data_IF_322511946539
#
_entry.id   IF_322511946539
#
_cell.length_a   1.000
_cell.length_b   1.000
_cell.length_c   1.000
_cell.angle_alpha   90.00
_cell.angle_beta   90.00
_cell.angle_gamma   90.00
#
_symmetry.space_group_name_H-M   'P 1'
#
loop_
_entity.id
_entity.type
_entity.pdbx_description
1 polymer ?
#
# COMPACT_ATOMS: atom_id res chain seq x y z
N UNK A 1 -5.76 8.45 26.97
CA UNK A 1 -6.14 7.38 27.42
C UNK A 1 -6.31 6.27 26.40
N UNK A 2 -6.55 4.94 27.32
CA UNK A 2 -6.25 3.99 26.05
C UNK A 2 -7.74 4.08 25.16
N UNK A 3 -7.45 3.46 23.76
CA UNK A 3 -8.90 3.04 22.88
C UNK A 3 -9.02 1.77 23.54
N UNK A 4 -9.82 1.13 24.75
CA UNK A 4 -10.58 -0.06 24.74
C UNK A 4 -11.29 -0.08 22.93
N UNK A 5 -11.35 -0.90 22.38
CA UNK A 5 -11.98 -1.55 21.04
C UNK A 5 -12.09 -2.59 21.47
N UNK A 6 -13.28 -3.09 20.89
CA UNK A 6 -13.80 -4.49 21.09
C UNK A 6 -13.39 -5.82 20.72
N UNK A 7 -13.22 -6.98 21.03
CA UNK A 7 -12.19 -8.10 20.24
C UNK A 7 -13.88 -8.98 20.34
N UNK A 8 -14.65 -9.22 19.04
CA UNK A 8 -15.39 -9.80 18.60
C UNK A 8 -15.40 -11.23 17.84
N UNK A 9 -16.58 -11.86 17.45
CA UNK A 9 -16.26 -13.04 16.48
C UNK A 9 -17.82 -13.30 15.37
N UNK A 10 -17.61 -13.49 14.33
CA UNK A 10 -17.48 -13.05 12.80
C UNK A 10 -19.46 -13.21 12.79
N UNK A 11 -19.94 -13.05 13.44
CA UNK A 11 -21.10 -13.19 13.51
C UNK A 11 -21.44 -12.02 13.98
N UNK A 12 -20.92 -11.44 14.96
CA UNK A 12 -20.79 -10.13 15.32
C UNK A 12 -20.23 -9.66 16.45
N UNK A 13 -20.56 -10.75 17.40
CA UNK A 13 -20.61 -9.71 18.86
C UNK A 13 -19.14 -10.13 19.86
N UNK A 14 -19.29 -9.68 20.81
CA UNK A 14 -17.91 -9.61 21.94
C UNK A 14 -17.48 -11.04 22.25
N UNK A 15 -16.40 -10.94 22.41
CA UNK A 15 -15.43 -12.20 22.71
C UNK A 15 -14.76 -11.26 23.73
N UNK A 16 -13.64 -10.26 24.31
CA UNK A 16 -13.27 -9.76 25.03
C UNK A 16 -13.52 -8.25 24.52
N UNK A 17 -12.41 -7.26 25.61
CA UNK A 17 -11.52 -5.63 25.19
C UNK A 17 -10.15 -5.61 25.12
N UNK A 18 -9.85 -5.26 23.89
CA UNK A 18 -8.44 -4.99 24.09
C UNK A 18 -7.91 -3.18 24.20
N UNK A 19 -7.14 -2.92 24.80
CA UNK A 19 -6.97 -1.37 25.43
C UNK A 19 -5.18 -1.37 24.43
N UNK A 20 -5.60 -0.57 23.22
CA UNK A 20 -4.32 -0.13 22.57
C UNK A 20 -3.74 0.72 23.44
N UNK A 21 -2.94 0.71 23.08
CA UNK A 21 -1.93 2.07 23.44
C UNK A 21 -1.74 3.48 22.80
N UNK A 22 -2.78 4.04 23.52
CA UNK A 22 -2.90 5.42 23.50
C UNK A 22 -1.59 5.73 22.57
N UNK A 23 -0.12 5.72 22.97
CA UNK A 23 1.17 6.39 22.22
C UNK A 23 1.46 5.92 21.20
N UNK A 24 0.40 5.21 20.46
CA UNK A 24 0.59 4.62 19.08
C UNK A 24 -0.82 4.77 18.16
N UNK A 25 -2.03 4.83 19.09
CA UNK A 25 -3.18 4.92 18.41
C UNK A 25 -4.06 5.99 18.34
N UNK A 26 -3.95 6.60 19.51
CA UNK A 26 -4.39 8.14 19.49
C UNK A 26 -3.64 9.52 19.38
N UNK A 27 -2.81 9.03 18.33
CA UNK A 27 -1.66 10.35 18.26
C UNK A 27 -2.49 11.29 16.90
N UNK A 28 -2.10 12.35 17.23
CA UNK A 28 -2.83 13.46 16.55
C UNK A 28 -2.27 13.73 14.85
N UNK A 29 -3.21 13.40 14.07
CA UNK A 29 -2.41 12.55 12.47
C UNK A 29 -2.17 14.00 12.08
N UNK A 30 -0.70 14.26 11.73
CA UNK A 30 0.33 14.93 11.03
C UNK A 30 0.17 14.63 9.20
N UNK A 31 -0.52 15.20 8.44
CA UNK A 31 -0.74 14.72 7.07
C UNK A 31 0.38 15.60 6.54
N UNK A 32 0.94 16.75 6.24
CA UNK A 32 2.50 17.15 6.33
C UNK A 32 3.70 15.42 6.31
N UNK A 33 3.97 15.48 7.08
CA UNK A 33 4.58 14.35 7.71
C UNK A 33 4.74 13.27 7.19
N UNK A 34 3.17 12.42 6.94
CA UNK A 34 2.79 11.34 6.11
C UNK A 34 3.27 11.35 5.00
N UNK A 35 2.42 12.21 3.91
CA UNK A 35 2.60 12.95 2.81
C UNK A 35 4.62 12.59 2.39
N UNK A 36 5.42 13.32 3.39
CA UNK A 36 6.48 13.28 3.13
C UNK A 36 7.18 12.21 3.25
N UNK A 37 6.49 10.98 3.84
CA UNK A 37 7.10 9.65 4.07
C UNK A 37 6.78 8.66 3.05
N UNK A 38 5.49 8.96 2.50
CA UNK A 38 4.72 8.39 1.45
C UNK A 38 5.67 8.83 -0.09
N UNK A 39 6.03 9.74 0.12
CA UNK A 39 6.65 10.49 -1.08
C UNK A 39 7.65 10.01 -1.25
N UNK A 40 8.44 9.36 -0.01
CA UNK A 40 10.09 9.48 0.36
C UNK A 40 10.10 7.44 -0.54
N UNK A 41 8.72 6.93 0.17
CA UNK A 41 8.62 5.60 -0.06
C UNK A 41 8.97 5.01 -1.63
N UNK A 42 7.53 5.90 -2.29
CA UNK A 42 7.20 6.27 -3.75
C UNK A 42 8.54 6.40 -4.46
N UNK A 43 9.56 7.26 -3.86
CA UNK A 43 10.99 7.19 -4.34
C UNK A 43 11.78 6.19 -4.85
N UNK A 44 11.36 5.76 -3.55
CA UNK A 44 12.51 4.96 -3.07
C UNK A 44 12.20 3.40 -3.99
N UNK A 45 11.20 3.17 -4.40
CA UNK A 45 11.15 1.89 -5.05
C UNK A 45 10.92 2.32 -6.95
N UNK A 46 11.01 3.32 -6.60
CA UNK A 46 11.47 4.41 -8.39
C UNK A 46 13.04 3.13 -9.10
N UNK A 47 12.85 2.52 -9.49
CA UNK A 47 14.19 1.86 -10.08
C UNK A 47 15.41 2.77 -10.75
N UNK A 48 14.85 3.60 -11.60
CA UNK A 48 15.59 5.02 -12.11
C UNK A 48 16.42 4.16 -13.40
N UNK A 49 16.33 3.10 -13.82
CA UNK A 49 16.83 2.82 -15.21
C UNK A 49 16.88 3.55 -16.53
N UNK A 50 16.78 4.93 -16.34
CA UNK A 50 16.12 5.04 -17.74
C UNK A 50 17.60 6.53 -17.89
N UNK A 51 18.26 5.77 -19.02
CA UNK A 51 19.54 6.15 -20.34
C UNK A 51 19.25 6.60 -21.39
N UNK A 52 19.97 8.24 -21.57
CA UNK A 52 19.90 7.97 -22.58
C UNK A 52 21.45 8.65 -23.09
N UNK A 53 21.78 8.24 -24.67
CA UNK A 53 22.94 8.20 -24.88
C UNK A 53 23.99 9.84 -24.95
N UNK A 54 24.49 10.70 -24.35
CA UNK A 54 25.40 11.64 -24.41
C UNK A 54 25.65 11.37 -25.87
N UNK A 55 26.29 13.00 -26.54
CA UNK A 55 27.20 12.83 -27.39
C UNK A 55 28.65 12.15 -27.40
N UNK A 56 29.52 11.77 -26.65
CA UNK A 56 30.36 10.65 -26.74
C UNK A 56 30.22 9.29 -26.95
N UNK A 57 29.02 8.77 -26.25
CA UNK A 57 28.41 7.62 -26.25
C UNK A 57 27.96 6.84 -27.78
N UNK A 58 27.40 8.22 -28.50
CA UNK A 58 26.72 7.89 -29.45
C UNK A 58 28.34 7.66 -30.63
N UNK A 59 28.12 6.74 -31.62
CA UNK A 59 29.23 5.56 -32.24
C UNK A 59 29.57 6.94 -33.37
N UNK A 60 30.95 7.16 -33.58
CA UNK A 60 31.35 7.88 -34.33
C UNK A 60 31.70 9.65 -34.35
N UNK A 61 31.65 10.64 -35.27
CA UNK A 61 31.78 11.83 -34.67
C UNK A 61 33.11 12.34 -34.79
N UNK A 62 34.31 11.08 -34.47
CA UNK A 62 35.68 11.68 -33.96
C UNK A 62 36.12 12.77 -34.91
N UNK A 63 36.15 12.52 -36.37
CA UNK A 63 36.60 13.44 -37.35
C UNK A 63 35.35 14.83 -37.77
N UNK A 64 35.96 15.83 -37.49
CA UNK A 64 35.72 17.06 -37.92
C UNK A 64 34.78 17.60 -39.57
N UNK A 65 33.54 17.33 -39.75
CA UNK A 65 32.53 17.29 -40.84
C UNK A 65 33.54 17.89 -42.07
N UNK A 66 33.79 18.94 -41.91
CA UNK A 66 34.57 20.33 -42.99
C UNK A 66 35.19 21.38 -42.44
N UNK A 67 36.69 21.60 -43.37
CA UNK A 67 36.69 22.65 -42.57
C UNK A 67 36.35 24.07 -42.08
N UNK A 68 37.31 24.83 -41.18
CA UNK A 68 36.76 25.75 -40.20
C UNK A 68 36.22 26.87 -40.91
N UNK A 69 36.21 27.39 -42.02
CA UNK A 69 36.30 28.46 -42.96
C UNK A 69 35.83 28.28 -44.27
N UNK A 70 35.53 29.05 -45.35
CA UNK A 70 35.64 28.93 -47.09
C UNK A 70 34.38 27.42 -47.23
N UNK A 71 33.37 27.48 -46.74
CA UNK A 71 32.29 26.50 -47.18
C UNK A 71 31.10 27.10 -47.28
N UNK A 72 30.98 27.82 -46.98
CA UNK A 72 29.69 28.89 -47.22
C UNK A 72 28.32 28.57 -45.70
N UNK A 73 28.96 27.18 -45.16
CA UNK A 73 28.06 26.53 -44.16
C UNK A 73 28.42 26.98 -42.74
N UNK A 74 27.04 27.15 -42.10
CA UNK A 74 26.96 27.12 -40.61
C UNK A 74 28.57 25.90 -39.48
N UNK A 75 29.04 26.61 -38.81
CA UNK A 75 30.23 25.73 -38.36
C UNK A 75 30.11 24.82 -37.67
N UNK A 76 30.93 23.67 -37.80
CA UNK A 76 30.29 22.57 -36.56
C UNK A 76 31.39 21.63 -36.48
N UNK A 77 31.61 21.01 -35.56
CA UNK A 77 32.56 20.23 -34.45
C UNK A 77 32.46 18.85 -34.80
N UNK A 78 31.15 18.26 -34.77
CA UNK A 78 31.03 16.81 -34.84
C UNK A 78 29.59 16.38 -35.67
N UNK A 79 29.50 15.61 -36.12
CA UNK A 79 28.10 15.16 -36.62
C UNK A 79 27.74 14.35 -35.61
N UNK A 80 28.21 14.48 -34.54
CA UNK A 80 26.99 13.92 -33.21
C UNK A 80 26.46 14.60 -32.19
N UNK A 81 27.26 16.11 -32.71
CA UNK A 81 26.43 17.13 -32.29
C UNK A 81 25.02 16.95 -31.52
N UNK A 82 24.17 17.34 -30.38
CA UNK A 82 23.20 17.12 -30.03
C UNK A 82 22.17 18.43 -31.35
N UNK A 83 22.02 19.22 -32.19
CA UNK A 83 21.68 19.55 -32.80
C UNK A 83 21.17 18.74 -34.18
N UNK A 84 22.34 17.47 -34.44
CA UNK A 84 22.44 17.11 -35.55
C UNK A 84 21.50 15.85 -35.60
N UNK A 85 20.93 15.53 -36.54
CA UNK A 85 20.01 13.73 -36.56
C UNK A 85 20.96 13.19 -35.95
N UNK A 86 20.39 11.91 -35.15
CA UNK A 86 21.21 10.87 -34.93
C UNK A 86 22.37 11.29 -33.76
N UNK A 87 22.55 13.21 -33.34
CA UNK A 87 23.57 13.33 -32.18
C UNK A 87 22.93 12.63 -30.72
N UNK A 88 23.91 13.03 -29.92
CA UNK A 88 23.60 12.05 -28.30
C UNK A 88 22.88 13.52 -27.85
N UNK A 89 22.21 13.23 -26.89
CA UNK A 89 21.66 14.64 -26.18
C UNK A 89 22.07 15.19 -25.06
N UNK A 90 21.99 16.12 -24.99
CA UNK A 90 22.78 16.89 -24.19
C UNK A 90 22.17 17.04 -22.63
N UNK A 91 21.24 17.18 -22.22
CA UNK A 91 20.72 17.04 -20.76
C UNK A 91 20.13 15.55 -20.79
N UNK A 92 20.13 14.38 -21.32
CA UNK A 92 19.16 13.45 -21.23
C UNK A 92 18.47 12.89 -19.70
N UNK A 93 17.83 12.07 -19.61
CA UNK A 93 17.74 11.43 -18.44
C UNK A 93 19.50 10.06 -18.27
N UNK A 94 19.71 10.22 -16.81
CA UNK A 94 21.10 9.49 -16.78
C UNK A 94 20.53 8.43 -15.13
N UNK A 95 20.79 7.38 -15.02
CA UNK A 95 20.66 6.25 -14.11
C UNK A 95 21.13 7.05 -12.51
N UNK A 96 19.64 7.14 -12.50
CA UNK A 96 20.17 7.62 -10.59
C UNK A 96 19.09 6.60 -9.52
N UNK A 97 19.88 6.48 -8.20
CA UNK A 97 18.69 6.38 -7.83
C UNK A 97 18.15 7.68 -6.86
N UNK A 98 16.95 7.24 -6.43
CA UNK A 98 15.58 8.69 -6.51
C UNK A 98 15.37 8.25 -4.41
N UNK A 99 16.17 7.27 -4.33
CA UNK A 99 16.10 7.36 -2.49
C UNK A 99 16.24 8.97 -1.74
N UNK A 100 15.31 8.80 -0.78
CA UNK A 100 15.67 10.46 -0.03
C UNK A 100 15.63 9.86 1.56
N UNK A 101 16.81 10.17 2.70
CA UNK A 101 16.65 9.86 3.70
C UNK A 101 15.99 10.20 4.29
N UNK A 102 14.86 9.80 4.96
CA UNK A 102 14.11 10.15 6.07
C UNK A 102 14.14 9.49 7.59
N UNK A 103 14.44 10.63 8.46
CA UNK A 103 14.58 9.63 9.37
C UNK A 103 13.87 8.94 10.44
N UNK A 104 14.30 7.77 11.15
CA UNK A 104 13.67 7.26 11.63
C UNK A 104 12.62 7.39 12.81
N UNK A 105 12.61 8.61 13.57
CA UNK A 105 11.55 9.29 14.07
C UNK A 105 10.44 9.30 13.46
N UNK A 106 10.65 10.25 12.59
CA UNK A 106 9.30 10.74 11.41
C UNK A 106 8.68 9.82 10.72
N UNK A 107 9.36 8.47 10.55
CA UNK A 107 8.63 7.36 9.70
C UNK A 107 8.12 6.63 10.64
N UNK A 108 7.98 6.37 11.80
CA UNK A 108 7.56 6.00 13.17
C UNK A 108 6.54 6.71 13.93
N UNK A 109 6.81 8.11 13.69
CA UNK A 109 5.31 9.07 13.65
C UNK A 109 4.84 9.38 12.50
N UNK A 110 4.96 9.15 11.25
CA UNK A 110 4.29 8.69 10.32
C UNK A 110 2.92 7.60 10.38
N UNK A 111 4.09 6.69 10.38
CA UNK A 111 3.39 5.52 10.90
C UNK A 111 1.91 5.03 12.27
N UNK A 112 2.40 6.05 13.02
CA UNK A 112 1.66 6.43 14.17
C UNK A 112 0.25 7.39 13.75
N UNK A 113 0.71 8.04 13.32
CA UNK A 113 -0.74 8.80 12.46
C UNK A 113 -1.51 8.24 11.83
N UNK A 114 -0.73 7.68 10.50
CA UNK A 114 -1.65 6.77 10.04
C UNK A 114 -2.91 5.69 10.77
N UNK A 115 -2.26 4.87 11.83
CA UNK A 115 -2.62 3.89 12.72
C UNK A 115 -3.71 4.45 13.60
N UNK A 116 -3.91 5.78 13.55
CA UNK A 116 -4.85 6.44 14.39
C UNK A 116 -5.94 7.47 13.36
N UNK A 117 -5.95 7.91 12.40
CA UNK A 117 -6.54 8.02 10.91
C UNK A 117 -7.99 7.09 10.52
N UNK A 118 -7.19 5.32 10.92
CA UNK A 118 -8.10 4.69 10.05
C UNK A 118 -9.51 4.42 10.31
N UNK A 119 -10.65 4.84 9.96
CA UNK A 119 -12.21 4.87 9.78
C UNK A 119 -12.02 3.23 9.19
N UNK A 120 -11.43 2.31 9.58
CA UNK A 120 -12.11 0.63 8.73
C UNK A 120 -13.57 0.30 9.36
N UNK A 121 -13.93 -0.14 8.41
CA UNK A 121 -15.34 -0.61 8.99
C UNK A 121 -15.01 -2.34 8.59
N UNK A 122 -16.30 -3.15 9.50
CA UNK A 122 -15.80 -4.30 10.02
C UNK A 122 -17.46 -4.95 9.76
N UNK A 123 -17.59 -5.75 8.22
CA UNK A 123 -18.92 -6.33 7.84
C UNK A 123 -19.04 -7.60 8.08
N UNK A 124 -20.06 -7.83 9.10
CA UNK A 124 -20.28 -8.97 9.47
C UNK A 124 -21.58 -10.37 8.58
N UNK A 125 -20.98 -11.38 8.04
CA UNK A 125 -21.79 -11.36 6.86
C UNK A 125 -22.05 -13.43 7.54
N UNK A 126 -23.30 -13.79 7.01
CA UNK A 126 -23.42 -14.74 7.56
C UNK A 126 -23.13 -16.31 6.42
N UNK A 127 -22.73 -17.34 6.53
CA UNK A 127 -22.07 -18.27 5.06
C UNK A 127 -22.80 -18.40 4.34
N UNK A 128 -24.30 -18.20 4.79
CA UNK A 128 -24.99 -18.66 3.23
C UNK A 128 -24.91 -17.04 2.26
N UNK A 129 -24.72 -16.26 3.12
CA UNK A 129 -24.59 -14.65 1.87
C UNK A 129 -23.91 -14.28 1.12
N UNK A 130 -23.26 -15.22 0.10
CA UNK A 130 -22.52 -15.33 -1.06
C UNK A 130 -22.78 -14.15 -2.27
N UNK A 131 -23.60 -13.73 -2.31
CA UNK A 131 -23.60 -12.52 -2.92
C UNK A 131 -23.52 -11.10 -2.08
N UNK A 132 -23.68 -11.03 -0.76
CA UNK A 132 -22.98 -9.85 -0.46
C UNK A 132 -21.70 -9.95 -0.36
N UNK A 133 -20.91 -10.95 0.34
CA UNK A 133 -19.49 -11.77 0.00
C UNK A 133 -19.02 -11.01 -1.21
N UNK A 134 -18.87 -11.37 -1.97
CA UNK A 134 -18.86 -11.47 -3.65
C UNK A 134 -18.71 -9.82 -3.95
N UNK A 135 -19.90 -9.03 -3.55
CA UNK A 135 -19.87 -7.54 -4.02
C UNK A 135 -19.03 -6.66 -3.16
N UNK A 136 -18.93 -6.71 -1.75
CA UNK A 136 -17.84 -6.11 -0.75
C UNK A 136 -16.39 -6.30 -0.82
N UNK A 137 -15.90 -7.08 -0.65
CA UNK A 137 -14.76 -7.75 -0.71
C UNK A 137 -13.70 -7.10 -1.94
N UNK A 138 -14.16 -6.13 -2.52
CA UNK A 138 -13.23 -5.63 -3.66
C UNK A 138 -13.08 -4.16 -3.21
N UNK A 139 -14.10 -3.59 -1.74
CA UNK A 139 -13.28 -2.27 -0.87
C UNK A 139 -12.04 -2.30 0.32
N UNK A 140 -11.44 -2.05 -0.07
CA UNK A 140 -9.99 -1.64 0.55
C UNK A 140 -10.25 -1.25 2.21
N UNK A 141 -10.94 -0.22 2.39
CA UNK A 141 -11.49 0.01 3.97
C UNK A 141 -12.49 -0.93 4.53
N UNK A 142 -12.34 -1.82 4.15
CA UNK A 142 -14.23 -2.66 4.70
C UNK A 142 -13.35 -4.52 5.02
N UNK A 143 -12.86 -4.72 5.71
CA UNK A 143 -12.77 -5.98 6.02
C UNK A 143 -14.23 -6.93 6.41
N UNK A 144 -13.97 -7.91 5.83
CA UNK A 144 -14.98 -8.88 5.32
C UNK A 144 -15.18 -10.26 6.04
N UNK A 145 -15.81 -10.80 6.97
CA UNK A 145 -15.93 -12.24 7.80
C UNK A 145 -17.21 -12.63 8.11
N UNK A 146 -17.21 -13.90 7.98
CA UNK A 146 -18.55 -14.82 7.94
C UNK A 146 -18.43 -15.40 9.28
N UNK A 147 -19.52 -15.44 9.63
CA UNK A 147 -20.37 -16.08 11.06
C UNK A 147 -19.23 -16.38 12.11
N UNK A 148 -18.56 -17.72 11.79
CA UNK A 148 -17.86 -18.59 12.56
C UNK A 148 -16.68 -17.78 13.10
N UNK A 149 -16.20 -16.92 12.37
CA UNK A 149 -14.52 -16.65 12.60
C UNK A 149 -14.26 -15.19 13.00
N UNK A 150 -14.63 -14.32 13.53
CA UNK A 150 -14.14 -13.22 13.82
C UNK A 150 -12.87 -13.40 14.89
N UNK A 151 -11.87 -13.57 14.39
CA UNK A 151 -10.95 -12.98 15.48
C UNK A 151 -11.24 -11.73 16.08
N UNK A 152 -10.87 -11.97 17.26
CA UNK A 152 -11.28 -10.69 18.27
C UNK A 152 -10.81 -9.37 18.16
N UNK A 153 -9.68 -9.66 17.33
CA UNK A 153 -8.53 -8.56 16.69
C UNK A 153 -9.34 -7.30 15.80
N UNK A 154 -9.67 -8.22 14.44
CA UNK A 154 -10.41 -7.63 13.93
C UNK A 154 -11.27 -6.25 14.29
N UNK A 155 -11.92 -6.43 15.34
CA UNK A 155 -13.21 -5.31 15.59
C UNK A 155 -12.39 -4.05 16.90
N UNK A 156 -11.03 -4.63 16.93
CA UNK A 156 -10.43 -3.96 17.66
C UNK A 156 -9.49 -2.89 16.65
N UNK A 157 -9.40 -3.50 15.44
CA UNK A 157 -8.88 -2.87 14.72
C UNK A 157 -9.86 -2.14 13.60
N UNK A 158 -11.13 -1.72 14.07
CA UNK A 158 -12.10 -1.38 13.16
C UNK A 158 -12.73 -0.29 14.38
N UNK A 159 -13.32 0.84 13.50
CA UNK A 159 -13.67 1.99 14.79
C UNK A 159 -15.15 1.93 14.17
N UNK A 160 -15.71 1.29 13.61
CA UNK A 160 -17.03 1.15 12.98
C UNK A 160 -17.62 -0.75 12.68
N UNK A 161 -18.79 -1.07 13.18
CA UNK A 161 -18.81 -2.84 12.84
C UNK A 161 -20.06 -2.89 12.46
N UNK A 162 -20.29 -3.52 11.57
CA UNK A 162 -21.53 -3.25 10.86
C UNK A 162 -22.41 -5.06 10.94
N UNK A 163 -23.27 -5.79 11.41
CA UNK A 163 -24.02 -6.98 11.14
C UNK A 163 -24.89 -7.17 10.23
N UNK A 164 -25.10 -8.21 9.25
CA UNK A 164 -26.24 -8.35 8.26
C UNK A 164 -27.21 -9.10 10.12
N UNK A 165 -28.51 -9.23 9.56
CA UNK A 165 -29.64 -9.72 10.06
C UNK A 165 -29.49 -11.02 11.00
N UNK A 166 -29.49 -11.86 9.73
CA UNK A 166 -29.17 -13.55 10.01
C UNK A 166 -27.79 -13.84 10.78
N UNK A 167 -26.52 -13.00 9.99
CA UNK A 167 -25.27 -13.12 10.96
C UNK A 167 -25.43 -12.85 12.58
N UNK A 168 -25.95 -11.74 13.05
CA UNK A 168 -26.22 -11.74 14.36
C UNK A 168 -27.12 -12.83 15.40
N UNK A 169 -28.13 -13.29 14.29
CA UNK A 169 -29.27 -14.33 14.75
C UNK A 169 -27.95 -15.30 15.16
N UNK A 170 -27.51 -16.10 14.01
CA UNK A 170 -26.70 -16.94 14.29
C UNK A 170 -25.45 -17.11 15.36
N UNK A 171 -25.21 -15.59 15.22
CA UNK A 171 -24.26 -15.64 16.74
C UNK A 171 -25.17 -15.48 18.10
N UNK A 172 -26.65 -15.16 18.32
CA UNK A 172 -26.91 -14.97 19.08
C UNK A 172 -27.39 -16.64 19.72
N UNK A 173 -27.91 -17.85 18.92
CA UNK A 173 -27.79 -18.90 18.51
C UNK A 173 -26.47 -19.57 19.23
N UNK A 174 -25.18 -19.06 18.54
CA UNK A 174 -24.24 -19.82 19.04
C UNK A 174 -23.54 -21.13 18.07
N UNK A 175 -22.71 -21.84 19.06
CA UNK A 175 -22.04 -22.95 17.68
C UNK A 175 -22.83 -23.99 17.83
N UNK A 176 -23.16 -25.15 17.01
CA UNK A 176 -23.77 -26.36 17.14
C UNK A 176 -23.08 -26.93 18.42
N UNK A 177 -24.01 -27.77 18.79
CA UNK A 177 -23.66 -28.67 19.80
C UNK A 177 -22.67 -30.36 19.82
N UNK A 178 -22.03 -30.14 19.36
CA UNK A 178 -20.80 -31.55 19.29
C UNK A 178 -19.29 -31.53 19.79
N UNK A 179 -18.79 -32.88 19.79
CA UNK A 179 -17.46 -33.15 20.38
C UNK A 179 -16.78 -32.34 19.41
N UNK A 180 -16.03 -31.46 20.19
CA UNK A 180 -15.26 -30.55 20.31
C UNK A 180 -13.94 -31.26 19.61
N UNK A 181 -13.95 -30.08 18.03
CA UNK A 181 -12.57 -29.90 17.64
C UNK A 181 -11.61 -28.59 18.17
N UNK A 182 -9.91 -28.99 18.62
CA UNK A 182 -9.70 -28.55 19.20
C UNK A 182 -9.52 -27.13 18.01
N UNK A 183 -10.53 -25.76 18.12
CA UNK A 183 -10.12 -24.16 17.23
C UNK A 183 -8.51 -24.01 17.36
N UNK A 184 -7.77 -24.59 16.22
CA UNK A 184 -6.38 -23.05 15.84
C UNK A 184 -6.67 -22.16 15.27
N UNK A 185 -6.69 -21.14 15.48
CA UNK A 185 -7.09 -20.17 14.89
C UNK A 185 -5.78 -19.85 13.37
N UNK A 186 -6.78 -20.43 12.23
CA UNK A 186 -5.33 -20.81 10.77
C UNK A 186 -6.51 -20.35 9.75
N UNK A 187 -6.18 -18.87 9.80
CA UNK A 187 -6.97 -18.96 7.90
C UNK A 187 -7.41 -19.76 6.66
N UNK A 188 -6.17 -20.90 6.78
CA UNK A 188 -6.48 -21.94 6.16
C UNK A 188 -6.89 -23.41 6.19
N UNK A 189 -8.36 -22.95 7.33
CA UNK A 189 -9.20 -24.31 7.40
C UNK A 189 -10.57 -24.22 6.54
N UNK A 190 -10.46 -22.91 5.48
CA UNK A 190 -11.81 -23.25 5.04
C UNK A 190 -10.85 -23.87 3.33
N UNK A 191 -11.18 -25.20 3.81
CA UNK A 191 -10.94 -25.85 3.24
C UNK A 191 -12.27 -25.96 1.69
N UNK A 192 -12.33 -25.47 0.31
CA UNK A 192 -12.64 -26.09 -0.93
C UNK A 192 -13.30 -27.29 -0.58
N UNK A 193 -14.15 -27.81 -0.14
CA UNK A 193 -14.38 -29.22 -0.72
C UNK A 193 -15.33 -29.17 -2.13
N UNK A 194 -14.89 -29.40 -2.96
CA UNK A 194 -15.40 -30.56 -4.03
C UNK A 194 -15.40 -32.16 -3.67
#
# INVERSE_FOLDING_TARGET
MSLTIDINDAQGKKVGSFDLPAEIFDVQVNIPLIHQVVTAQLAAARQGTHKAKNRGEVSGGGKKPFKQKGTGRARQGSTRSPNQRHGGVAQGPVPRLYDQRTPKKMIAAALRGVLSDRKKVLVVVARSENDVWRSLRSVEDVHLIVADQLNAYDVVNSDDVVFSHDAIKDFIAGPAKGKAVTAVARESEVGVSA
#
